data_IF_943607173709
#
_entry.id   IF_943607173709
#
_cell.length_a   1.000
_cell.length_b   1.000
_cell.length_c   1.000
_cell.angle_alpha   90.00
_cell.angle_beta   90.00
_cell.angle_gamma   90.00
#
_symmetry.space_group_name_H-M   'P 1'
#
loop_
_entity.id
_entity.type
_entity.pdbx_description
1 polymer ?
#
# COMPACT_ATOMS: atom_id res chain seq x y z
N UNK A 1 -31.34 -32.63 -51.00
CA UNK A 1 -29.77 -31.81 -50.50
C UNK A 1 -30.16 -30.44 -50.04
N UNK A 2 -29.87 -30.96 -48.28
CA UNK A 2 -29.45 -29.60 -47.53
C UNK A 2 -28.22 -30.05 -46.87
N UNK A 3 -27.72 -29.61 -46.78
CA UNK A 3 -25.91 -29.23 -46.32
C UNK A 3 -25.63 -28.37 -45.15
N UNK A 4 -25.66 -29.14 -44.01
CA UNK A 4 -25.37 -28.27 -42.41
C UNK A 4 -23.67 -27.69 -42.75
N UNK A 5 -22.82 -26.66 -42.99
CA UNK A 5 -21.96 -25.85 -43.14
C UNK A 5 -21.54 -25.39 -41.82
N UNK A 6 -21.03 -25.92 -40.56
CA UNK A 6 -20.33 -25.55 -39.02
C UNK A 6 -19.26 -24.70 -39.55
N UNK A 7 -19.40 -23.07 -39.34
CA UNK A 7 -17.77 -22.71 -40.26
C UNK A 7 -16.84 -21.90 -38.33
N UNK A 8 -15.25 -23.09 -38.34
CA UNK A 8 -15.01 -22.48 -37.11
C UNK A 8 -14.31 -21.30 -37.02
N UNK A 9 -13.71 -21.56 -35.74
CA UNK A 9 -13.11 -20.07 -35.23
C UNK A 9 -11.60 -20.57 -35.87
N UNK A 10 -10.82 -19.24 -36.36
CA UNK A 10 -9.73 -19.21 -36.60
C UNK A 10 -8.39 -18.87 -35.54
N UNK A 11 -7.76 -19.80 -35.21
CA UNK A 11 -6.62 -19.08 -34.44
C UNK A 11 -5.73 -18.02 -35.18
N UNK A 12 -5.01 -17.00 -34.38
CA UNK A 12 -4.65 -16.16 -34.87
C UNK A 12 -2.70 -16.40 -34.41
N UNK A 13 -1.93 -17.18 -35.25
CA UNK A 13 -1.21 -16.95 -35.37
C UNK A 13 -0.13 -16.50 -35.23
N UNK A 14 0.82 -15.71 -34.56
CA UNK A 14 1.73 -14.44 -34.61
C UNK A 14 3.33 -14.92 -33.94
N UNK A 15 3.77 -15.77 -35.07
CA UNK A 15 5.22 -16.38 -34.95
C UNK A 15 5.93 -15.38 -35.75
N UNK A 16 6.87 -14.38 -35.34
CA UNK A 16 8.04 -13.42 -36.39
C UNK A 16 8.35 -12.12 -35.57
N UNK A 17 9.16 -12.36 -35.11
CA UNK A 17 10.63 -11.46 -34.65
C UNK A 17 11.73 -12.28 -33.85
N UNK A 18 12.57 -12.84 -34.85
CA UNK A 18 14.18 -13.17 -34.09
C UNK A 18 14.60 -12.22 -33.15
N UNK A 19 15.09 -12.51 -31.97
CA UNK A 19 15.81 -11.91 -31.33
C UNK A 19 17.02 -13.05 -30.71
N UNK A 20 18.24 -12.81 -31.30
CA UNK A 20 19.43 -13.76 -31.27
C UNK A 20 19.25 -14.06 -29.68
N UNK A 21 19.25 -15.47 -29.34
CA UNK A 21 19.89 -15.73 -28.13
C UNK A 21 21.32 -16.66 -28.18
N UNK A 22 22.22 -15.55 -27.91
CA UNK A 22 23.79 -15.97 -27.59
C UNK A 22 23.33 -16.30 -26.04
N UNK A 23 23.53 -17.78 -26.23
CA UNK A 23 23.86 -18.34 -24.75
C UNK A 23 24.93 -18.26 -24.37
N UNK A 24 25.08 -17.70 -23.51
CA UNK A 24 26.50 -17.43 -22.65
C UNK A 24 26.35 -18.32 -21.81
N UNK A 25 27.12 -19.82 -22.15
CA UNK A 25 27.49 -20.50 -20.99
C UNK A 25 28.40 -19.88 -20.17
N UNK A 26 27.87 -19.52 -19.17
CA UNK A 26 28.50 -19.44 -17.63
C UNK A 26 28.54 -20.72 -17.12
N UNK A 27 29.99 -21.41 -16.83
CA UNK A 27 29.82 -22.90 -16.31
C UNK A 27 29.20 -22.50 -14.83
N UNK A 28 28.22 -23.16 -14.82
CA UNK A 28 27.38 -23.14 -13.14
C UNK A 28 28.00 -24.13 -12.29
N UNK A 29 29.15 -24.47 -11.90
CA UNK A 29 29.99 -25.05 -10.92
C UNK A 29 30.65 -24.42 -9.56
N UNK A 30 29.59 -23.34 -9.20
CA UNK A 30 30.18 -23.14 -8.25
C UNK A 30 29.28 -22.77 -7.17
N UNK A 31 28.72 -24.30 -6.57
CA UNK A 31 27.76 -24.80 -5.70
C UNK A 31 28.23 -24.77 -4.21
N UNK A 32 28.71 -22.99 -4.01
CA UNK A 32 28.62 -22.71 -2.66
C UNK A 32 27.73 -23.27 -1.45
N UNK A 33 27.81 -23.54 -1.18
CA UNK A 33 26.92 -24.00 -0.14
C UNK A 33 26.84 -22.83 0.72
N UNK A 34 25.15 -22.42 0.57
CA UNK A 34 25.06 -21.20 1.45
C UNK A 34 24.51 -21.77 3.03
N UNK A 35 25.35 -21.94 3.83
CA UNK A 35 25.29 -22.31 4.64
C UNK A 35 23.56 -22.08 5.79
N UNK A 36 23.05 -23.00 6.51
CA UNK A 36 21.36 -22.35 7.16
C UNK A 36 22.31 -21.32 8.24
N UNK A 37 21.07 -20.56 7.98
CA UNK A 37 20.70 -19.00 8.98
C UNK A 37 19.43 -18.96 9.77
N UNK A 38 20.09 -18.02 10.98
CA UNK A 38 18.91 -17.79 12.20
C UNK A 38 18.71 -16.57 11.50
N UNK A 39 17.52 -16.42 11.23
CA UNK A 39 16.54 -15.09 9.91
C UNK A 39 15.50 -14.37 11.05
N UNK A 40 15.87 -12.88 11.69
CA UNK A 40 14.97 -12.51 12.45
C UNK A 40 13.68 -11.65 11.35
N UNK A 41 12.39 -11.57 11.51
CA UNK A 41 11.88 -10.83 10.77
C UNK A 41 11.20 -9.99 11.56
N UNK A 42 11.42 -8.56 11.74
CA UNK A 42 10.75 -7.90 12.19
C UNK A 42 9.35 -7.15 12.26
N UNK A 43 8.70 -6.76 12.89
CA UNK A 43 6.99 -6.64 12.12
C UNK A 43 6.71 -7.69 11.33
N UNK A 44 5.27 -8.11 12.04
CA UNK A 44 4.50 -8.59 10.46
C UNK A 44 3.40 -7.82 9.77
N UNK A 45 3.57 -6.73 9.52
CA UNK A 45 2.50 -6.26 8.43
C UNK A 45 3.00 -6.73 6.71
N UNK A 46 2.96 -6.05 5.91
CA UNK A 46 2.78 -6.84 4.67
C UNK A 46 3.96 -7.00 4.20
N UNK A 47 5.21 -6.72 4.03
CA UNK A 47 6.44 -6.28 3.99
C UNK A 47 7.29 -7.50 4.82
N UNK A 48 6.95 -7.81 5.96
CA UNK A 48 7.41 -9.02 6.81
C UNK A 48 6.72 -10.19 6.59
N UNK A 49 5.24 -10.00 6.46
CA UNK A 49 4.60 -11.47 5.47
C UNK A 49 5.29 -11.94 3.88
N UNK A 50 5.66 -10.82 3.42
CA UNK A 50 6.30 -11.43 1.84
C UNK A 50 7.65 -11.88 2.30
N UNK A 51 8.52 -11.43 2.87
CA UNK A 51 9.73 -11.36 3.32
C UNK A 51 9.43 -13.03 3.73
N UNK A 52 8.52 -13.07 4.91
CA UNK A 52 8.30 -14.89 5.01
C UNK A 52 7.82 -15.75 4.25
N UNK A 53 7.02 -15.27 3.56
CA UNK A 53 6.67 -16.17 2.35
C UNK A 53 8.19 -16.24 1.76
N UNK A 54 8.77 -15.47 1.13
CA UNK A 54 9.87 -15.73 0.13
C UNK A 54 10.72 -16.77 0.66
N UNK A 55 11.16 -16.52 2.24
CA UNK A 55 12.05 -17.45 3.04
C UNK A 55 11.68 -18.32 3.64
N UNK A 56 10.24 -19.08 3.48
CA UNK A 56 9.67 -20.44 3.87
C UNK A 56 9.77 -21.34 3.48
N UNK A 57 10.40 -21.41 2.31
CA UNK A 57 11.04 -22.60 1.20
C UNK A 57 12.45 -22.87 1.25
N UNK A 58 13.06 -21.99 2.00
CA UNK A 58 14.56 -22.26 2.05
C UNK A 58 14.52 -22.81 3.17
N UNK A 59 16.25 -23.57 3.20
CA UNK A 59 16.71 -23.98 4.52
C UNK A 59 17.14 -23.51 5.48
N UNK A 60 16.63 -22.03 5.51
CA UNK A 60 16.87 -21.00 6.85
C UNK A 60 15.96 -21.43 8.22
N UNK A 61 16.15 -20.81 8.90
CA UNK A 61 16.03 -21.17 10.32
C UNK A 61 14.87 -19.30 10.40
N UNK A 62 13.66 -19.26 10.27
CA UNK A 62 13.27 -17.84 9.89
C UNK A 62 11.90 -17.62 11.54
N UNK A 63 12.50 -16.39 12.17
CA UNK A 63 11.78 -16.00 13.32
C UNK A 63 11.12 -15.07 12.76
N UNK A 64 9.44 -14.92 13.10
CA UNK A 64 8.92 -13.66 13.07
C UNK A 64 8.46 -13.03 14.44
N UNK A 65 8.87 -11.63 14.51
CA UNK A 65 8.43 -10.79 16.08
C UNK A 65 7.32 -9.58 15.20
N UNK A 66 6.02 -9.39 16.44
CA UNK A 66 5.09 -8.66 16.59
C UNK A 66 5.39 -7.72 17.81
N UNK A 67 5.69 -6.92 17.84
CA UNK A 67 4.81 -5.97 18.70
C UNK A 67 3.63 -6.21 19.39
N UNK A 68 2.45 -6.64 18.38
CA UNK A 68 1.29 -6.40 18.82
C UNK A 68 0.92 -7.97 19.51
N UNK A 69 -0.23 -8.22 19.99
CA UNK A 69 -1.04 -9.64 20.47
C UNK A 69 -1.61 -10.46 18.66
N UNK A 70 -1.57 -9.70 17.80
CA UNK A 70 -1.97 -10.21 16.59
C UNK A 70 -0.93 -9.69 15.67
N UNK A 71 -1.23 -10.63 14.70
CA UNK A 71 -0.54 -10.86 13.05
C UNK A 71 -0.97 -10.04 12.23
N UNK A 72 -0.65 -9.10 11.22
CA UNK A 72 -0.61 -8.20 10.44
C UNK A 72 -0.57 -6.70 10.41
N UNK A 73 -0.10 -6.17 11.06
CA UNK A 73 0.43 -4.90 11.33
C UNK A 73 -1.34 -3.92 10.86
N UNK A 74 -0.93 -2.77 10.11
CA UNK A 74 -2.34 -2.46 9.74
C UNK A 74 -3.29 -3.42 9.16
N UNK A 75 -2.85 -4.75 8.17
CA UNK A 75 -3.80 -5.57 7.47
C UNK A 75 -4.81 -6.09 8.95
N UNK A 76 -4.75 -5.91 10.07
CA UNK A 76 -5.55 -6.62 11.27
C UNK A 76 -6.83 -6.44 10.42
N UNK A 77 -8.09 -7.75 10.63
CA UNK A 77 -9.30 -8.16 10.38
C UNK A 77 -10.07 -8.40 11.59
N UNK A 78 -10.90 -7.91 12.04
CA UNK A 78 -11.46 -7.91 13.09
C UNK A 78 -13.47 -8.79 12.91
N UNK A 79 -13.77 -9.24 13.60
CA UNK A 79 -14.77 -9.48 14.00
C UNK A 79 -15.92 -8.78 14.16
N UNK A 80 -16.55 -8.19 13.34
CA UNK A 80 -17.94 -7.31 13.56
C UNK A 80 -19.45 -8.33 14.21
N UNK A 81 -19.35 -7.66 14.91
CA UNK A 81 -21.26 -8.21 15.78
C UNK A 81 -22.22 -7.23 15.15
N UNK A 82 -23.77 -8.03 14.81
CA UNK A 82 -24.73 -7.46 14.56
C UNK A 82 -24.90 -6.53 15.91
N UNK A 83 -25.32 -4.95 16.08
CA UNK A 83 -26.04 -5.11 17.77
C UNK A 83 -27.21 -4.82 17.83
N UNK A 84 -28.02 -5.12 17.11
CA UNK A 84 -29.62 -5.39 16.88
C UNK A 84 -30.13 -7.02 16.20
N UNK A 85 -29.02 -8.06 16.51
CA UNK A 85 -29.21 -9.41 15.67
C UNK A 85 -28.42 -10.73 15.88
N UNK A 86 -28.69 -11.34 15.73
CA UNK A 86 -27.87 -12.83 15.47
C UNK A 86 -27.09 -12.83 14.53
N UNK A 87 -25.30 -11.95 13.63
CA UNK A 87 -24.71 -12.37 12.88
C UNK A 87 -23.46 -11.17 12.97
N UNK A 88 -22.52 -12.08 12.91
CA UNK A 88 -21.29 -12.01 12.98
C UNK A 88 -20.19 -11.75 11.06
N UNK A 89 -19.69 -10.90 10.99
CA UNK A 89 -18.80 -11.17 10.21
C UNK A 89 -17.28 -10.35 9.78
N UNK A 90 -16.27 -11.05 8.67
CA UNK A 90 -15.10 -10.29 9.96
C UNK A 90 -14.48 -9.02 8.59
N UNK A 91 -14.31 -7.79 9.13
CA UNK A 91 -14.22 -6.65 8.79
C UNK A 91 -12.10 -6.18 8.90
N UNK A 92 -12.10 -5.53 7.53
CA UNK A 92 -10.41 -5.39 8.33
C UNK A 92 -10.84 -4.04 8.11
N UNK A 93 -10.04 -3.50 9.00
CA UNK A 93 -9.74 -1.88 9.39
C UNK A 93 -9.01 -1.05 8.78
N UNK A 94 -8.19 -1.32 7.92
CA UNK A 94 -7.50 -0.94 6.74
C UNK A 94 -8.01 -1.61 6.04
N UNK A 95 -9.16 -0.70 4.81
CA UNK A 95 -9.57 -1.06 3.54
C UNK A 95 -8.38 -1.16 2.52
N UNK A 96 -8.18 -2.50 2.68
CA UNK A 96 -7.03 -3.37 1.93
C UNK A 96 -7.94 -3.80 0.19
N UNK A 97 -7.89 -2.91 -0.72
CA UNK A 97 -7.90 -2.90 -1.78
C UNK A 97 -6.74 -2.98 -2.90
N UNK A 98 -6.86 -3.55 -3.58
CA UNK A 98 -5.83 -4.22 -4.85
C UNK A 98 -6.64 -4.78 -6.46
N UNK A 99 -5.71 -4.68 -6.80
CA UNK A 99 -5.71 -4.81 -8.98
C UNK A 99 -5.00 -5.29 -9.03
N UNK A 100 -5.20 -6.25 -10.70
CA UNK A 100 -3.96 -6.36 -11.04
C UNK A 100 -3.44 -5.70 -12.28
N UNK A 101 -3.58 -4.01 -12.19
CA UNK A 101 -2.51 -3.69 -12.73
C UNK A 101 -1.77 -3.01 -11.63
N UNK A 102 -1.95 -2.22 -10.87
CA UNK A 102 -1.30 -1.39 -10.03
C UNK A 102 -0.66 -2.25 -8.63
N UNK A 103 -1.51 -3.86 -8.32
CA UNK A 103 -0.89 -4.79 -7.46
C UNK A 103 -0.42 -5.91 -8.03
N UNK A 104 0.29 -6.17 -8.99
CA UNK A 104 0.75 -7.19 -9.89
C UNK A 104 1.35 -8.50 -8.91
N UNK A 105 2.04 -7.96 -7.93
CA UNK A 105 2.38 -9.13 -7.20
C UNK A 105 2.14 -9.63 -6.37
N UNK A 106 0.82 -8.64 -5.49
CA UNK A 106 -0.29 -9.22 -4.45
C UNK A 106 -1.15 -9.67 -4.85
N UNK A 107 -1.43 -9.77 -6.53
CA UNK A 107 -2.80 -9.97 -7.12
C UNK A 107 -2.39 -11.56 -7.47
N UNK A 108 -1.02 -12.17 -8.19
CA UNK A 108 -0.46 -12.82 -8.18
C UNK A 108 -0.20 -13.88 -7.28
N UNK A 109 -0.08 -13.15 -5.74
CA UNK A 109 0.63 -14.27 -4.80
C UNK A 109 -1.06 -14.81 -4.44
N UNK A 110 -1.89 -13.33 -3.85
CA UNK A 110 -3.80 -14.24 -3.59
C UNK A 110 -3.75 -15.38 -4.92
N UNK A 111 -3.99 -14.86 -5.88
CA UNK A 111 -4.03 -15.97 -6.51
C UNK A 111 -3.42 -17.13 -6.77
N UNK A 112 -2.22 -17.17 -6.07
CA UNK A 112 -1.66 -18.47 -6.04
C UNK A 112 -2.04 -19.46 -4.96
N UNK A 113 -2.30 -18.43 -4.11
CA UNK A 113 -3.17 -19.34 -2.56
C UNK A 113 -4.73 -19.50 -3.02
N UNK A 114 -4.88 -19.40 -4.26
CA UNK A 114 -6.46 -19.76 -4.53
C UNK A 114 -7.35 -18.59 -3.68
N UNK A 115 -7.30 -17.56 -3.05
CA UNK A 115 -7.78 -17.14 -1.51
C UNK A 115 -9.40 -16.52 -2.84
N UNK A 116 -10.26 -16.46 -2.17
CA UNK A 116 -11.41 -15.69 -2.82
C UNK A 116 -11.96 -14.20 -2.94
N UNK A 117 -11.71 -13.52 -4.01
CA UNK A 117 -11.46 -12.05 -3.74
C UNK A 117 -12.78 -11.35 -5.03
N UNK A 118 -13.51 -10.92 -4.61
CA UNK A 118 -14.53 -10.52 -5.08
C UNK A 118 -14.52 -8.79 -5.76
N UNK A 119 -14.76 -8.50 -6.79
CA UNK A 119 -14.98 -7.09 -7.14
C UNK A 119 -15.46 -6.22 -6.85
N UNK A 120 -15.00 -5.08 -6.27
CA UNK A 120 -15.48 -3.88 -5.70
C UNK A 120 -15.47 -2.60 -6.24
N UNK A 121 -16.79 -1.91 -6.62
CA UNK A 121 -16.61 -0.65 -7.11
C UNK A 121 -15.85 0.75 -6.13
N UNK A 122 -14.91 0.88 -6.30
CA UNK A 122 -14.45 2.10 -5.63
C UNK A 122 -15.14 3.63 -5.63
N UNK A 123 -15.80 4.38 -5.19
CA UNK A 123 -16.85 5.39 -5.01
C UNK A 123 -16.04 6.63 -4.17
N UNK A 124 -16.00 7.91 -4.33
CA UNK A 124 -15.73 8.93 -3.93
C UNK A 124 -17.19 9.45 -3.47
N UNK A 125 -17.29 10.69 -2.06
CA UNK A 125 -17.85 11.15 -1.91
C UNK A 125 -17.20 12.56 -0.86
N UNK A 126 -18.00 13.24 -0.46
CA UNK A 126 -17.81 14.66 -0.08
C UNK A 126 -18.64 15.02 0.74
N UNK A 127 -18.52 15.09 2.13
CA UNK A 127 -19.75 16.42 2.83
C UNK A 127 -18.74 17.19 3.28
N UNK A 128 -18.85 18.35 3.48
CA UNK A 128 -18.23 19.27 4.29
C UNK A 128 -19.37 20.54 4.92
N UNK A 129 -18.23 20.87 5.78
CA UNK A 129 -19.14 21.79 6.63
C UNK A 129 -20.29 21.45 7.10
N UNK A 130 -20.72 20.30 7.77
CA UNK A 130 -21.88 19.78 8.23
C UNK A 130 -23.12 19.42 7.35
N UNK A 131 -22.79 19.39 6.05
CA UNK A 131 -23.56 19.07 4.69
C UNK A 131 -23.81 20.93 4.10
N UNK A 132 -22.78 21.17 4.37
CA UNK A 132 -23.09 22.73 3.43
C UNK A 132 -22.95 22.24 1.78
N UNK A 133 -21.92 21.29 1.79
CA UNK A 133 -21.59 21.09 0.33
C UNK A 133 -21.09 19.62 0.48
N UNK A 134 -22.49 19.07 -0.71
CA UNK A 134 -22.38 17.25 -0.76
C UNK A 134 -22.27 16.88 -2.25
N UNK A 135 -21.81 15.63 -2.83
CA UNK A 135 -21.35 15.27 -3.86
C UNK A 135 -20.96 13.52 -3.95
N UNK A 136 -21.40 12.76 -4.81
CA UNK A 136 -20.48 11.61 -4.62
C UNK A 136 -20.75 11.15 -6.61
N UNK A 137 -19.25 10.59 -6.50
CA UNK A 137 -18.89 9.97 -8.03
C UNK A 137 -19.41 8.98 -7.85
N UNK A 138 -20.77 8.15 -7.28
CA UNK A 138 -21.19 6.56 -7.80
C UNK A 138 -22.56 6.84 -9.03
N UNK A 139 -22.82 7.73 -9.53
CA UNK A 139 -23.70 8.16 -10.50
C UNK A 139 -24.03 9.87 -10.51
N UNK A 140 -24.89 10.35 -11.91
CA UNK A 140 -24.71 11.55 -12.09
C UNK A 140 -25.87 12.48 -11.23
N UNK A 141 -27.16 11.15 -10.56
CA UNK A 141 -27.67 11.66 -9.81
C UNK A 141 -27.22 12.09 -8.52
N UNK A 142 -26.34 11.26 -7.56
CA UNK A 142 -25.57 11.13 -6.89
C UNK A 142 -24.25 11.96 -6.79
N UNK A 143 -24.23 12.88 -7.73
CA UNK A 143 -23.49 13.79 -8.12
C UNK A 143 -23.86 15.49 -7.85
N UNK A 144 -25.14 15.08 -8.19
CA UNK A 144 -26.36 16.59 -8.40
C UNK A 144 -27.07 16.17 -6.49
N UNK A 145 -26.59 15.18 -5.65
CA UNK A 145 -27.26 14.95 -4.60
C UNK A 145 -27.83 15.87 -3.81
N UNK A 146 -27.17 17.13 -3.65
CA UNK A 146 -27.88 18.43 -3.14
C UNK A 146 -28.48 19.40 -4.70
N UNK A 147 -29.87 19.93 -4.72
CA UNK A 147 -30.48 20.20 -6.02
C UNK A 147 -29.94 21.76 -5.91
N UNK A 148 -29.49 22.36 -4.69
CA UNK A 148 -28.50 23.65 -5.09
C UNK A 148 -27.47 23.54 -5.58
N UNK A 149 -26.94 22.14 -6.23
CA UNK A 149 -25.14 22.27 -6.68
C UNK A 149 -25.93 22.17 -8.44
N UNK A 150 -27.28 21.90 -8.66
CA UNK A 150 -27.60 22.10 -9.78
C UNK A 150 -27.45 23.60 -10.65
N UNK A 151 -27.75 24.64 -9.73
CA UNK A 151 -27.92 25.87 -10.03
C UNK A 151 -26.51 26.50 -9.53
N UNK A 152 -25.62 26.15 -9.23
CA UNK A 152 -24.39 26.54 -8.64
C UNK A 152 -23.17 26.79 -10.12
N UNK A 153 -23.11 28.08 -10.55
CA UNK A 153 -21.88 28.46 -11.10
C UNK A 153 -20.32 28.02 -10.82
N UNK A 154 -20.17 27.94 -9.13
CA UNK A 154 -18.84 27.38 -8.56
C UNK A 154 -19.14 26.19 -8.75
N UNK A 155 -20.07 25.12 -8.24
CA UNK A 155 -20.14 24.14 -8.70
C UNK A 155 -19.45 23.16 -9.90
N UNK A 156 -20.40 24.18 -11.36
CA UNK A 156 -20.08 23.86 -12.52
C UNK A 156 -18.54 24.14 -12.99
N UNK A 157 -17.97 25.47 -12.16
CA UNK A 157 -16.37 25.38 -12.11
C UNK A 157 -15.46 24.18 -11.56
N UNK A 158 -15.82 24.06 -10.33
CA UNK A 158 -15.67 23.09 -9.71
C UNK A 158 -14.75 21.78 -10.92
N UNK A 159 -16.23 21.60 -11.31
CA UNK A 159 -16.17 19.87 -12.49
C UNK A 159 -15.80 20.34 -13.70
N UNK A 160 -15.72 21.87 -13.89
CA UNK A 160 -14.52 21.80 -15.51
C UNK A 160 -12.99 21.74 -15.10
N UNK A 161 -12.99 22.50 -13.86
CA UNK A 161 -11.59 21.97 -13.80
C UNK A 161 -10.81 20.86 -13.27
N UNK A 162 -11.95 19.90 -12.79
CA UNK A 162 -11.82 18.71 -12.32
C UNK A 162 -11.41 18.17 -13.73
N UNK A 163 -12.25 18.10 -15.47
CA UNK A 163 -11.68 17.38 -16.22
C UNK A 163 -10.48 18.25 -16.76
N UNK A 164 -10.41 19.24 -16.57
CA UNK A 164 -9.13 20.41 -17.14
C UNK A 164 -8.06 19.55 -16.42
N UNK A 165 -8.02 19.50 -14.86
CA UNK A 165 -6.89 18.75 -14.36
C UNK A 165 -6.63 16.93 -14.75
N UNK A 166 -7.93 16.55 -15.03
CA UNK A 166 -7.26 14.63 -15.55
C UNK A 166 -6.92 15.23 -16.67
N UNK A 167 -7.17 15.98 -17.95
CA UNK A 167 -6.98 16.08 -19.24
C UNK A 167 -5.28 16.27 -19.22
N UNK A 168 -4.85 17.53 -18.28
CA UNK A 168 -3.78 18.44 -18.65
C UNK A 168 -2.48 17.74 -17.55
N UNK A 169 -2.61 17.22 -16.69
CA UNK A 169 -2.08 16.80 -15.33
C UNK A 169 -0.85 15.89 -16.10
N UNK A 170 -1.27 14.60 -16.77
CA UNK A 170 -0.43 13.66 -17.59
C UNK A 170 0.76 14.08 -18.12
N UNK A 171 0.61 15.78 -18.63
CA UNK A 171 1.96 16.50 -18.67
C UNK A 171 3.18 16.69 -17.76
N UNK A 172 2.77 16.40 -16.42
CA UNK A 172 3.79 16.80 -15.46
C UNK A 172 4.48 15.57 -15.44
N UNK A 173 3.96 14.45 -16.02
CA UNK A 173 4.81 12.83 -16.55
C UNK A 173 5.89 13.04 -17.62
N UNK A 174 5.74 14.18 -17.78
CA UNK A 174 6.67 14.37 -19.34
C UNK A 174 8.48 14.40 -19.28
N UNK A 175 8.71 14.14 -19.43
CA UNK A 175 10.59 14.54 -19.59
C UNK A 175 11.21 16.04 -19.52
N UNK A 176 10.17 16.40 -20.66
CA UNK A 176 10.63 18.09 -20.83
C UNK A 176 9.90 18.91 -19.75
N UNK A 177 9.16 18.09 -19.13
CA UNK A 177 8.59 19.27 -17.50
C UNK A 177 9.63 19.89 -16.62
N UNK A 178 9.20 21.21 -16.88
CA UNK A 178 10.37 22.01 -16.49
C UNK A 178 10.63 22.19 -14.81
N UNK A 179 9.54 21.97 -13.78
CA UNK A 179 9.25 21.96 -12.57
C UNK A 179 9.19 20.72 -11.98
N UNK A 180 10.31 19.55 -12.33
CA UNK A 180 9.85 18.55 -11.41
C UNK A 180 9.82 18.55 -9.64
N UNK A 181 10.14 19.56 -9.43
CA UNK A 181 9.95 19.40 -7.66
C UNK A 181 8.69 20.47 -7.13
N UNK A 182 7.94 20.72 -8.06
CA UNK A 182 6.56 21.54 -7.92
C UNK A 182 6.03 21.05 -6.99
N UNK A 183 5.53 21.60 -5.47
CA UNK A 183 4.36 20.99 -5.09
C UNK A 183 2.86 21.36 -5.49
N UNK A 184 2.28 20.55 -5.43
CA UNK A 184 0.71 20.84 -5.60
C UNK A 184 0.37 22.26 -5.84
N UNK A 185 0.48 23.49 -4.56
CA UNK A 185 0.13 24.34 -4.83
C UNK A 185 0.67 24.73 -5.84
N UNK A 186 1.71 24.76 -5.96
CA UNK A 186 2.57 25.45 -7.44
C UNK A 186 2.09 25.51 -8.65
N UNK A 187 2.20 24.53 -8.69
CA UNK A 187 1.33 23.69 -10.29
C UNK A 187 -0.07 24.65 -10.52
N UNK A 188 -1.18 24.46 -9.17
CA UNK A 188 -2.56 25.16 -9.58
C UNK A 188 -2.22 26.22 -9.38
N UNK A 189 -1.65 26.80 -9.06
CA UNK A 189 -1.49 28.13 -8.94
C UNK A 189 -0.87 29.28 -10.31
N UNK A 190 -0.11 28.46 -10.45
CA UNK A 190 0.47 28.50 -12.20
C UNK A 190 -0.32 28.19 -12.76
N UNK A 191 -1.40 26.96 -13.16
CA UNK A 191 -2.40 26.69 -14.23
C UNK A 191 -3.48 27.32 -14.15
N UNK A 192 -3.81 28.46 -12.64
CA UNK A 192 -4.70 29.21 -12.36
C UNK A 192 -6.12 28.10 -11.61
N UNK A 193 -6.11 27.50 -11.09
CA UNK A 193 -7.34 26.21 -10.61
C UNK A 193 -7.98 27.23 -9.75
N UNK A 194 -9.12 27.38 -9.52
CA UNK A 194 -10.36 27.37 -8.76
C UNK A 194 -10.18 27.13 -7.35
N UNK A 195 -10.70 28.29 -6.67
CA UNK A 195 -10.60 27.49 -5.29
C UNK A 195 -12.05 26.55 -4.74
N UNK A 196 -12.50 26.43 -5.46
CA UNK A 196 -13.66 25.72 -5.90
C UNK A 196 -13.41 23.78 -5.90
N UNK A 197 -12.46 23.81 -7.21
CA UNK A 197 -11.90 22.45 -7.21
C UNK A 197 -10.76 22.05 -6.34
N UNK A 198 -10.30 23.20 -5.58
CA UNK A 198 -9.37 22.82 -4.98
C UNK A 198 -9.82 22.16 -3.21
N UNK A 199 -10.76 23.01 -3.04
CA UNK A 199 -11.48 22.74 -1.82
C UNK A 199 -12.56 21.70 -1.86
N UNK A 200 -13.38 21.53 -2.92
CA UNK A 200 -14.22 20.65 -3.31
C UNK A 200 -14.47 19.52 -3.90
N UNK A 201 -12.81 19.16 -4.34
CA UNK A 201 -12.51 18.40 -5.47
C UNK A 201 -11.09 17.44 -4.63
N UNK A 202 -9.92 18.40 -5.21
CA UNK A 202 -8.66 18.36 -4.94
C UNK A 202 -7.86 17.76 -2.97
N UNK A 203 -8.31 19.11 -2.37
CA UNK A 203 -7.93 18.67 -0.69
C UNK A 203 -8.28 17.61 -0.06
N UNK A 204 -10.21 17.54 -0.74
CA UNK A 204 -10.25 16.10 0.20
C UNK A 204 -9.38 14.53 -0.35
N UNK A 205 -9.59 14.32 -1.88
CA UNK A 205 -9.12 13.19 -2.65
C UNK A 205 -7.36 12.68 -2.15
N UNK A 206 -6.86 13.93 -2.12
CA UNK A 206 -5.29 13.42 -2.10
C UNK A 206 -5.38 13.49 -0.75
N UNK A 207 -6.17 14.34 0.00
CA UNK A 207 -5.75 14.26 1.94
C UNK A 207 -6.50 12.40 2.47
N UNK A 208 -7.48 12.39 1.64
CA UNK A 208 -8.06 11.12 1.76
C UNK A 208 -7.08 9.54 1.13
N UNK A 209 -6.20 10.04 0.40
CA UNK A 209 -5.13 8.69 -0.28
C UNK A 209 -4.07 8.52 0.73
N UNK A 210 -3.59 9.89 1.30
CA UNK A 210 -2.19 9.38 2.51
C UNK A 210 -2.72 9.75 3.95
N UNK A 211 -3.58 9.96 4.68
CA UNK A 211 -4.18 10.22 6.06
C UNK A 211 -3.46 11.86 6.16
N UNK A 212 -3.46 12.79 4.84
CA UNK A 212 -2.24 14.03 5.08
C UNK A 212 -3.18 14.94 5.72
N UNK A 213 -2.69 16.07 6.44
CA UNK A 213 -3.56 17.62 6.99
C UNK A 213 -3.87 18.42 5.47
N UNK A 214 -4.95 18.58 5.37
CA UNK A 214 -5.47 19.12 4.50
C UNK A 214 -4.84 20.34 3.88
N UNK A 215 -4.48 21.28 5.22
CA UNK A 215 -4.33 22.74 5.01
C UNK A 215 -2.72 22.58 4.98
N UNK A 216 -1.94 21.32 4.92
CA UNK A 216 -0.62 21.46 4.57
C UNK A 216 -0.15 20.44 3.05
N UNK A 217 -1.10 19.65 2.73
CA UNK A 217 -1.23 18.44 1.36
C UNK A 217 -1.20 19.06 0.32
N UNK A 218 -1.64 20.31 0.26
CA UNK A 218 -0.76 21.10 -1.01
C UNK A 218 0.04 21.53 -1.53
N UNK A 219 0.81 21.63 -0.21
CA UNK A 219 2.34 22.33 -0.08
C UNK A 219 3.69 20.87 0.21
N UNK A 220 3.28 20.10 1.07
CA UNK A 220 3.97 19.47 1.46
C UNK A 220 4.54 17.83 0.37
N UNK A 221 3.38 17.57 -0.29
CA UNK A 221 3.52 16.55 -1.51
C UNK A 221 3.84 17.00 -2.91
N UNK A 222 4.68 16.38 -3.99
CA UNK A 222 5.22 16.83 -4.77
C UNK A 222 4.41 16.73 -5.95
N UNK A 223 4.24 17.48 -6.69
CA UNK A 223 3.47 17.17 -8.13
C UNK A 223 3.45 16.05 -8.84
N UNK A 224 4.94 15.89 -9.34
CA UNK A 224 4.92 14.61 -9.62
C UNK A 224 4.33 13.27 -9.12
N UNK A 225 4.85 13.16 -7.65
CA UNK A 225 4.07 11.67 -7.42
C UNK A 225 2.52 11.73 -6.95
N UNK A 226 2.23 12.52 -7.30
CA UNK A 226 0.81 12.42 -6.86
C UNK A 226 0.08 12.46 -8.33
N UNK A 227 0.83 13.23 -9.51
CA UNK A 227 0.69 13.01 -10.76
C UNK A 227 0.81 10.90 -11.42
N UNK A 228 1.57 10.92 -11.03
CA UNK A 228 2.26 9.20 -11.58
C UNK A 228 1.14 8.70 -10.57
N UNK A 229 0.61 8.96 -9.37
CA UNK A 229 -0.32 8.05 -8.42
C UNK A 229 -1.54 7.96 -9.34
N UNK A 230 -2.13 9.04 -9.47
CA UNK A 230 -3.89 9.29 -10.08
C UNK A 230 -3.71 8.72 -11.78
N UNK A 231 -2.12 9.21 -12.03
CA UNK A 231 -1.84 7.85 -13.40
C UNK A 231 -1.93 6.86 -13.10
N UNK A 232 -1.49 6.08 -12.40
CA UNK A 232 -1.25 4.93 -12.73
C UNK A 232 -2.69 4.11 -12.25
N UNK A 233 -3.14 4.48 -10.84
CA UNK A 233 -4.41 4.05 -10.74
C UNK A 233 -5.69 4.41 -11.81
N UNK A 234 -5.71 5.11 -12.78
CA UNK A 234 -6.55 5.45 -13.74
C UNK A 234 -7.55 6.61 -13.47
N UNK A 235 -6.96 7.66 -11.98
CA UNK A 235 -7.95 8.22 -11.69
C UNK A 235 -8.02 9.59 -12.48
N UNK A 236 -7.34 9.78 -13.29
CA UNK A 236 -7.30 11.10 -14.52
C UNK A 236 -8.18 10.11 -15.51
N UNK A 237 -8.82 9.56 -15.40
CA UNK A 237 -9.34 8.84 -16.42
C UNK A 237 -10.82 9.02 -16.62
N UNK A 238 -11.51 10.62 -16.97
CA UNK A 238 -12.88 11.19 -16.82
C UNK A 238 -13.89 10.25 -18.11
N UNK A 239 -13.56 9.29 -19.36
CA UNK A 239 -14.00 8.86 -20.07
C UNK A 239 -13.78 7.39 -20.24
N UNK A 240 -12.53 6.94 -19.70
CA UNK A 240 -12.28 5.60 -20.20
C UNK A 240 -12.51 4.41 -19.06
N UNK A 241 -12.41 3.07 -19.17
CA UNK A 241 -12.17 1.98 -17.90
C UNK A 241 -12.17 2.20 -17.28
N UNK A 242 -12.66 2.64 -15.84
CA UNK A 242 -11.75 2.32 -14.55
C UNK A 242 -11.45 1.04 -14.23
N UNK A 243 -10.36 1.29 -13.09
CA UNK A 243 -10.06 -0.07 -12.21
C UNK A 243 -11.20 -0.96 -12.07
N UNK A 244 -10.95 -2.24 -12.10
CA UNK A 244 -11.26 -2.85 -11.27
C UNK A 244 -10.73 -3.39 -10.36
N UNK A 245 -11.00 -2.97 -9.01
CA UNK A 245 -10.67 -3.22 -7.61
C UNK A 245 -11.15 -4.58 -6.99
N UNK A 246 -10.81 -5.24 -6.72
CA UNK A 246 -11.10 -6.46 -5.85
C UNK A 246 -10.51 -6.28 -3.94
N UNK A 247 -11.13 -7.02 -3.64
CA UNK A 247 -11.10 -7.20 -1.95
C UNK A 247 -11.27 -8.43 -1.54
N UNK A 248 -10.35 -9.18 -0.40
CA UNK A 248 -10.29 -10.50 -0.03
C UNK A 248 -11.99 -10.68 0.74
N UNK A 249 -12.66 -11.89 0.54
CA UNK A 249 -14.24 -12.01 1.24
C UNK A 249 -13.55 -11.97 2.49
N UNK A 250 -12.86 -12.51 3.28
CA UNK A 250 -12.84 -12.45 4.75
C UNK A 250 -11.61 -11.79 5.18
N UNK A 251 -11.53 -10.45 4.56
CA UNK A 251 -10.45 -9.97 4.60
C UNK A 251 -9.20 -10.39 4.65
N UNK A 252 -8.08 -9.49 4.79
CA UNK A 252 -6.55 -9.81 5.57
C UNK A 252 -5.62 -10.65 5.92
N UNK A 253 -6.78 -11.45 6.85
CA UNK A 253 -6.75 -12.52 7.92
C UNK A 253 -6.83 -13.75 7.31
N UNK A 254 -7.31 -14.00 6.09
CA UNK A 254 -6.96 -15.40 5.22
C UNK A 254 -5.13 -15.60 4.68
N UNK A 255 -4.75 -14.35 3.87
CA UNK A 255 -3.40 -14.42 3.75
C UNK A 255 -2.67 -15.17 4.81
N UNK A 256 -2.86 -14.36 6.04
CA UNK A 256 -2.24 -14.34 7.08
C UNK A 256 -1.93 -15.69 7.78
N UNK A 257 -3.23 -16.32 7.91
CA UNK A 257 -3.41 -17.38 8.45
C UNK A 257 -2.83 -18.44 7.03
N UNK A 258 -3.16 -18.24 5.91
CA UNK A 258 -2.09 -19.14 4.88
C UNK A 258 -0.51 -18.93 4.92
N UNK A 259 -0.25 -18.01 5.38
CA UNK A 259 1.39 -17.48 4.97
C UNK A 259 1.84 -18.81 6.65
N UNK A 260 0.84 -18.36 7.49
CA UNK A 260 1.79 -18.99 9.26
C UNK A 260 1.14 -20.48 9.11
N UNK A 261 0.78 -21.13 8.40
CA UNK A 261 -0.36 -22.51 8.42
C UNK A 261 1.18 -23.28 8.73
N UNK A 262 2.01 -22.85 8.07
CA UNK A 262 3.11 -24.11 7.81
C UNK A 262 4.56 -23.87 8.65
N UNK A 263 3.93 -22.55 9.33
CA UNK A 263 5.37 -22.24 10.22
C UNK A 263 4.89 -22.48 11.68
N UNK A 264 6.25 -23.66 12.29
CA UNK A 264 6.29 -23.81 13.59
C UNK A 264 6.17 -23.09 14.74
N UNK A 265 4.86 -22.95 16.14
CA UNK A 265 4.58 -21.86 16.66
C UNK A 265 5.52 -21.06 17.43
N UNK A 266 6.95 -22.02 17.99
CA UNK A 266 8.14 -21.69 18.36
C UNK A 266 8.83 -20.12 17.86
N UNK A 267 8.65 -19.96 16.39
CA UNK A 267 8.93 -19.20 15.80
C UNK A 267 8.12 -17.76 15.07
N UNK A 268 6.93 -18.13 15.98
CA UNK A 268 5.83 -16.93 15.90
C UNK A 268 5.75 -16.04 16.90
N UNK A 269 6.74 -14.85 17.22
CA UNK A 269 6.33 -14.02 18.44
C UNK A 269 5.67 -12.83 18.38
N UNK A 270 4.57 -13.04 18.92
CA UNK A 270 3.33 -12.01 19.09
C UNK A 270 3.69 -11.16 20.67
N UNK A 271 3.28 -9.99 20.80
CA UNK A 271 3.73 -9.08 21.94
C UNK A 271 5.37 -9.13 22.30
N UNK A 272 5.56 -9.03 21.60
CA UNK A 272 6.96 -9.36 21.64
C UNK A 272 7.80 -8.07 20.80
N UNK A 273 7.74 -6.41 21.51
CA UNK A 273 8.29 -5.45 21.12
C UNK A 273 9.93 -5.83 21.51
N UNK A 274 10.52 -5.53 19.91
CA UNK A 274 11.94 -5.38 19.70
C UNK A 274 12.27 -3.75 20.27
N UNK A 275 13.05 -3.41 21.40
CA UNK A 275 12.90 -2.40 21.25
C UNK A 275 14.65 -1.67 20.91
N UNK A 276 15.75 -2.62 20.62
CA UNK A 276 17.03 -2.19 19.89
C UNK A 276 17.16 -3.33 19.35
N UNK A 277 18.23 -2.87 18.28
CA UNK A 277 18.61 -3.94 17.44
C UNK A 277 20.38 -3.49 17.68
N UNK A 278 20.96 -4.14 18.44
CA UNK A 278 22.32 -3.68 18.75
C UNK A 278 23.24 -5.01 17.96
N UNK A 279 24.43 -4.38 17.32
CA UNK A 279 25.49 -5.50 17.45
C UNK A 279 26.52 -6.00 18.62
N UNK A 280 26.05 -7.16 19.20
CA UNK A 280 27.24 -7.43 20.45
C UNK A 280 28.09 -8.44 19.87
N UNK A 281 29.12 -8.35 20.99
CA UNK A 281 30.62 -8.76 21.02
C UNK A 281 30.29 -10.13 20.37
N UNK A 282 31.39 -9.66 19.53
CA UNK A 282 31.42 -11.67 18.52
C UNK A 282 30.58 -11.40 16.98
N UNK A 283 29.50 -10.25 16.56
CA UNK A 283 29.47 -10.12 15.80
C UNK A 283 28.27 -10.61 15.45
N UNK A 284 27.04 -10.98 16.46
CA UNK A 284 25.85 -11.58 16.62
C UNK A 284 24.87 -9.92 16.77
N UNK A 285 23.92 -10.15 16.02
CA UNK A 285 22.51 -9.51 15.94
C UNK A 285 22.18 -9.51 17.30
N UNK A 286 21.93 -8.87 18.15
CA UNK A 286 21.36 -8.73 19.41
C UNK A 286 19.80 -8.20 19.27
N UNK A 287 18.84 -8.83 19.58
CA UNK A 287 17.60 -8.52 19.76
C UNK A 287 17.17 -8.10 21.26
N UNK A 288 16.99 -7.11 21.43
CA UNK A 288 17.04 -6.71 23.04
C UNK A 288 15.48 -6.31 22.79
N UNK A 289 14.89 -7.32 24.02
CA UNK A 289 12.93 -7.43 23.86
C UNK A 289 12.86 -6.41 25.42
N UNK A 290 11.70 -6.35 25.67
CA UNK A 290 11.05 -4.96 26.51
C UNK A 290 11.39 -6.03 27.99
N UNK A 291 11.43 -7.53 27.91
CA UNK A 291 11.50 -8.09 29.10
C UNK A 291 12.87 -8.31 29.75
N UNK A 292 14.06 -7.43 29.13
CA UNK A 292 15.59 -7.45 29.10
C UNK A 292 16.32 -8.49 28.70
N UNK A 293 15.84 -9.83 27.95
CA UNK A 293 16.19 -10.60 27.18
C UNK A 293 16.78 -10.67 26.27
N UNK A 294 17.71 -11.07 25.69
CA UNK A 294 18.51 -11.02 24.63
C UNK A 294 18.70 -11.91 23.23
N UNK A 295 18.17 -12.23 22.48
CA UNK A 295 18.48 -13.17 21.13
C UNK A 295 19.12 -13.05 20.43
N UNK A 296 20.12 -13.89 19.46
CA UNK A 296 21.22 -13.66 19.43
C UNK A 296 20.90 -14.49 17.37
N UNK A 297 21.79 -13.64 16.55
CA UNK A 297 21.11 -14.27 15.25
C UNK A 297 22.73 -13.70 14.45
N UNK A 298 22.58 -14.29 13.85
CA UNK A 298 24.44 -14.48 13.06
C UNK A 298 24.15 -13.83 11.48
N UNK A 299 25.37 -13.26 10.68
CA UNK A 299 26.53 -12.40 11.22
C UNK A 299 27.80 -12.17 9.86
N UNK A 300 28.11 -11.09 10.43
CA UNK A 300 29.65 -10.86 9.98
C UNK A 300 30.22 -9.22 10.18
N UNK A 301 30.94 -8.88 10.92
CA UNK A 301 32.22 -7.50 10.54
C UNK A 301 33.15 -8.02 10.41
N UNK A 302 34.17 -6.35 10.04
CA UNK A 302 35.38 -6.35 9.82
C UNK A 302 36.82 -6.53 10.94
N UNK A 303 37.75 -6.84 10.54
CA UNK A 303 39.26 -7.11 11.29
C UNK A 303 39.36 -5.25 12.11
N UNK A 304 39.46 -4.40 11.15
CA UNK A 304 39.74 -3.27 11.50
C UNK A 304 38.84 -2.15 12.64
N UNK A 305 39.46 -2.47 14.17
CA UNK A 305 38.54 -2.09 15.45
C UNK A 305 38.58 -0.15 15.26
N UNK A 306 39.57 0.60 14.46
CA UNK A 306 39.36 1.95 14.30
C UNK A 306 38.11 2.75 13.14
N UNK A 307 37.05 1.61 12.80
CA UNK A 307 36.02 2.07 12.19
C UNK A 307 34.43 2.21 12.90
N UNK A 308 34.71 2.30 14.44
CA UNK A 308 33.42 1.89 15.27
C UNK A 308 33.37 2.98 15.90
N UNK A 309 31.87 3.65 15.20
CA UNK A 309 31.02 4.94 15.71
C UNK A 309 29.47 4.71 16.45
N UNK A 310 29.15 5.40 16.95
CA UNK A 310 28.31 5.08 17.68
C UNK A 310 27.08 6.50 17.96
N UNK A 311 25.72 6.41 17.71
CA UNK A 311 25.16 7.55 17.45
C UNK A 311 23.95 7.74 17.75
N UNK A 312 23.25 8.24 18.38
CA UNK A 312 21.44 8.90 18.36
C UNK A 312 21.54 9.48 19.34
N UNK A 313 20.75 10.71 18.77
CA UNK A 313 19.41 12.09 18.48
C UNK A 313 19.44 12.43 20.21
N UNK A 314 18.74 14.16 19.71
CA UNK A 314 17.40 14.50 20.10
C UNK A 314 17.02 15.55 19.95
N UNK A 315 16.40 16.72 19.15
CA UNK A 315 14.99 17.21 19.64
C UNK A 315 15.15 18.68 19.75
N UNK A 316 14.52 19.74 19.69
CA UNK A 316 13.18 19.42 19.20
C UNK A 316 12.69 20.76 18.19
N UNK A 317 11.08 20.82 17.58
CA UNK A 317 10.29 22.04 17.25
C UNK A 317 8.57 21.96 18.24
N UNK A 318 8.03 23.25 18.34
CA UNK A 318 6.88 23.79 18.82
C UNK A 318 6.50 24.53 17.98
N UNK A 319 5.36 24.49 17.77
CA UNK A 319 4.02 25.41 18.37
C UNK A 319 3.00 25.20 17.78
N UNK A 320 1.93 25.54 18.05
CA UNK A 320 0.50 25.03 18.77
C UNK A 320 -0.34 26.08 16.97
N UNK A 321 -1.21 24.89 16.45
CA UNK A 321 -2.48 25.27 16.00
C UNK A 321 -2.80 24.48 15.82
N UNK A 322 -4.48 23.93 16.02
CA UNK A 322 -5.08 23.02 15.47
C UNK A 322 -5.14 22.45 14.54
N UNK A 323 -4.66 21.44 13.91
CA UNK A 323 -4.45 21.70 12.71
C UNK A 323 -6.03 20.74 11.89
N UNK A 324 -6.40 21.26 10.61
CA UNK A 324 -7.73 20.61 10.33
C UNK A 324 -7.43 19.15 10.26
N UNK A 325 -8.67 18.40 10.78
CA UNK A 325 -8.29 16.40 10.82
C UNK A 325 -8.83 16.20 9.87
N UNK A 326 -8.17 15.45 8.64
CA UNK A 326 -9.04 14.43 7.74
C UNK A 326 -10.11 13.93 8.71
N UNK A 327 -11.15 13.50 8.18
CA UNK A 327 -12.39 12.03 8.74
C UNK A 327 -12.55 11.59 7.62
N UNK A 328 -12.15 10.00 7.44
CA UNK A 328 -12.82 9.48 6.31
C UNK A 328 -13.96 8.16 6.91
N UNK A 329 -14.98 8.01 5.92
CA UNK A 329 -15.90 7.45 6.70
C UNK A 329 -15.54 6.44 5.07
N UNK A 330 -15.59 4.94 5.71
CA UNK A 330 -15.92 3.30 4.42
C UNK A 330 -16.94 3.14 5.25
N UNK A 331 -17.93 3.19 4.25
CA UNK A 331 -19.27 2.26 4.04
C UNK A 331 -18.47 0.72 4.23
N UNK A 332 -18.85 -0.10 4.81
CA UNK A 332 -18.01 -1.60 4.53
C UNK A 332 -19.47 -2.77 4.58
N UNK A 333 -20.80 -2.48 4.60
CA UNK A 333 -22.02 -2.83 3.29
C UNK A 333 -21.81 -2.69 1.83
N UNK A 334 -20.82 -2.23 1.30
CA UNK A 334 -20.52 -2.37 0.02
C UNK A 334 -20.04 -3.48 -0.55
N UNK A 335 -19.60 -3.81 0.47
CA UNK A 335 -18.40 -4.99 0.24
C UNK A 335 -19.65 -6.71 -0.25
N UNK A 336 -19.91 -7.77 -1.50
CA UNK A 336 -20.49 -8.19 -1.76
C UNK A 336 -21.00 -9.51 -0.81
N UNK A 337 -19.79 -9.65 0.27
CA UNK A 337 -20.26 -10.96 1.26
C UNK A 337 -20.84 -10.26 3.19
N UNK A 338 -20.76 -8.50 2.86
CA UNK A 338 -21.58 -8.14 4.02
C UNK A 338 -23.02 -8.29 3.77
N UNK A 339 -23.99 -8.78 4.06
CA UNK A 339 -25.21 -8.43 4.00
C UNK A 339 -25.72 -7.72 5.37
N UNK A 340 -26.55 -6.42 5.11
CA UNK A 340 -26.72 -5.85 5.64
C UNK A 340 -27.89 -5.79 6.52
N UNK A 341 -28.66 -6.78 6.05
CA UNK A 341 -29.96 -7.55 6.92
C UNK A 341 -29.31 -8.54 8.11
N UNK A 342 -28.46 -9.21 7.89
CA UNK A 342 -27.82 -9.87 8.86
C UNK A 342 -26.71 -9.55 9.57
N UNK A 343 -26.05 -8.52 9.31
CA UNK A 343 -24.62 -7.76 10.03
C UNK A 343 -25.17 -6.36 10.64
N UNK A 344 -26.38 -5.48 10.21
CA UNK A 344 -26.06 -4.65 10.69
C UNK A 344 -25.54 -3.32 9.84
N UNK A 345 -25.56 -1.98 10.02
CA UNK A 345 -24.60 -1.16 9.59
C UNK A 345 -23.02 -1.21 9.62
N UNK A 346 -22.40 -1.53 8.81
CA UNK A 346 -20.58 -1.59 9.03
C UNK A 346 -19.95 -0.44 8.62
N UNK A 347 -19.67 0.05 9.34
CA UNK A 347 -18.68 1.68 9.22
C UNK A 347 -17.44 1.92 9.64
N UNK A 348 -16.36 2.21 8.87
CA UNK A 348 -14.97 2.04 9.66
C UNK A 348 -14.71 3.91 9.59
N UNK A 349 -14.49 4.32 10.28
CA UNK A 349 -14.18 6.26 10.54
C UNK A 349 -12.48 6.24 11.19
N UNK A 350 -11.92 6.82 9.80
CA UNK A 350 -10.47 7.42 10.24
C UNK A 350 -10.33 8.73 10.66
N UNK A 351 -10.08 9.02 11.87
CA UNK A 351 -9.41 9.86 12.40
C UNK A 351 -10.77 10.86 12.61
N UNK A 352 -12.36 10.27 13.26
CA UNK A 352 -13.35 11.39 13.29
C UNK A 352 -12.96 12.25 14.10
N UNK A 353 -13.82 13.48 13.28
CA UNK A 353 -13.86 15.05 14.01
C UNK A 353 -14.64 14.82 14.80
N UNK A 354 -16.05 13.73 15.27
CA UNK A 354 -16.54 13.63 16.28
C UNK A 354 -16.63 12.06 16.40
N UNK A 355 -16.69 11.54 17.71
CA UNK A 355 -16.84 10.27 17.93
C UNK A 355 -18.17 9.68 17.66
N UNK A 356 -18.45 8.74 17.03
CA UNK A 356 -20.10 8.35 16.96
C UNK A 356 -20.49 7.74 18.46
N UNK A 357 -21.58 7.23 19.00
CA UNK A 357 -22.27 7.22 20.37
C UNK A 357 -21.25 5.85 20.73
N UNK A 358 -21.06 5.89 21.62
CA UNK A 358 -20.42 4.77 22.05
C UNK A 358 -21.21 3.71 22.47
N UNK A 359 -22.22 3.69 22.23
CA UNK A 359 -23.03 2.32 22.47
C UNK A 359 -22.95 1.75 20.20
N UNK A 360 -22.37 2.14 19.57
CA UNK A 360 -22.59 2.01 18.56
C UNK A 360 -21.00 1.77 18.43
N UNK A 361 -19.91 1.86 18.89
CA UNK A 361 -18.19 1.55 18.69
C UNK A 361 -18.17 0.21 18.91
N UNK A 362 -17.43 -0.49 18.25
CA UNK A 362 -17.18 -1.96 18.29
C UNK A 362 -15.52 -2.40 18.71
N UNK A 363 -14.58 -1.21 18.34
CA UNK A 363 -13.50 -1.25 18.47
C UNK A 363 -12.51 0.27 17.91
N UNK A 364 -12.10 0.55 18.53
CA UNK A 364 -10.81 1.94 18.38
C UNK A 364 -9.17 1.67 18.35
N UNK A 365 -8.90 1.74 17.37
CA UNK A 365 -7.59 1.51 16.99
C UNK A 365 -6.66 2.35 16.38
N UNK A 366 -5.41 2.26 16.95
CA UNK A 366 -4.39 3.28 16.51
C UNK A 366 -3.46 3.13 15.47
N UNK A 367 -3.41 3.89 14.53
CA UNK A 367 -2.13 3.35 13.46
C UNK A 367 -1.45 4.30 12.77
N UNK A 368 -0.20 4.62 12.55
CA UNK A 368 0.65 5.59 12.17
C UNK A 368 1.05 5.29 10.80
N UNK A 369 0.95 6.81 10.13
CA UNK A 369 1.08 6.23 8.46
C UNK A 369 2.02 7.40 7.73
N UNK A 370 2.90 6.21 7.13
CA UNK A 370 4.24 7.47 6.51
C UNK A 370 4.01 8.59 5.77
N UNK A 371 4.29 9.42 5.97
CA UNK A 371 4.59 10.90 5.36
C UNK A 371 5.36 11.02 4.13
N UNK A 372 4.74 11.47 3.17
CA UNK A 372 5.38 11.79 1.87
C UNK A 372 5.68 12.92 1.37
N UNK A 373 6.40 13.36 2.15
CA UNK A 373 7.16 14.83 1.77
C UNK A 373 8.47 14.53 0.45
N UNK A 374 8.82 15.82 0.03
CA UNK A 374 10.45 15.99 -0.71
C UNK A 374 11.68 14.92 0.27
N UNK A 375 11.68 15.04 1.33
CA UNK A 375 12.97 14.47 2.08
C UNK A 375 12.62 13.10 2.33
N UNK A 376 11.81 12.53 2.30
CA UNK A 376 11.02 10.63 2.31
C UNK A 376 11.24 10.93 0.85
N UNK A 377 11.17 11.13 -0.41
CA UNK A 377 10.92 10.78 -1.25
C UNK A 377 13.30 10.44 -2.02
N UNK A 378 14.00 11.75 -1.15
CA UNK A 378 15.28 11.72 -1.38
C UNK A 378 15.53 10.25 -0.83
N UNK A 379 15.10 10.68 0.92
CA UNK A 379 15.65 9.21 1.63
C UNK A 379 15.28 7.73 1.01
N UNK A 380 14.27 7.57 -0.01
CA UNK A 380 13.74 6.65 -0.57
C UNK A 380 14.88 6.02 -1.51
N UNK A 381 15.40 6.89 -2.07
CA UNK A 381 16.31 7.18 -3.37
C UNK A 381 17.92 6.69 -2.52
N UNK A 382 18.21 7.14 -1.54
CA UNK A 382 18.72 6.48 -0.52
C UNK A 382 19.11 5.11 -0.16
N UNK A 383 18.03 4.32 0.03
CA UNK A 383 17.61 3.00 0.84
C UNK A 383 18.51 1.70 0.31
N UNK A 384 18.88 2.07 -0.85
CA UNK A 384 19.88 0.83 -1.54
C UNK A 384 20.94 0.85 -1.03
N UNK A 385 22.06 1.99 -0.79
CA UNK A 385 23.31 2.13 0.12
C UNK A 385 22.95 1.53 1.49
N UNK A 386 21.74 0.86 2.19
CA UNK A 386 21.47 0.61 3.24
C UNK A 386 21.31 -1.10 3.38
N UNK A 387 20.97 -1.30 2.59
CA UNK A 387 20.70 -2.86 2.40
C UNK A 387 21.96 -4.03 2.32
N UNK A 388 21.37 -4.80 3.34
CA UNK A 388 22.47 -6.17 3.49
C UNK A 388 23.70 -5.50 3.99
N UNK A 389 23.95 -3.81 4.94
CA UNK A 389 24.66 -3.42 5.71
C UNK A 389 24.57 -4.10 6.97
N UNK A 390 25.10 -4.62 7.43
CA UNK A 390 25.60 -5.45 9.28
C UNK A 390 24.70 -6.88 8.96
N UNK A 391 24.20 -7.02 8.14
CA UNK A 391 23.03 -7.92 7.65
C UNK A 391 21.80 -7.87 7.74
N UNK A 392 21.30 -6.33 7.54
CA UNK A 392 20.34 -5.93 7.80
C UNK A 392 19.61 -5.66 6.54
N UNK A 393 18.71 -6.09 6.33
CA UNK A 393 17.58 -5.53 5.16
C UNK A 393 16.48 -5.39 5.27
N UNK A 394 16.02 -4.10 4.76
CA UNK A 394 15.01 -3.08 4.96
C UNK A 394 13.84 -3.57 4.51
N UNK A 395 12.49 -3.59 4.83
CA UNK A 395 11.48 -3.62 4.16
C UNK A 395 10.12 -3.22 4.83
N UNK A 396 9.73 -2.65 3.48
CA UNK A 396 7.86 -1.76 3.84
C UNK A 396 7.34 -0.97 2.59
N UNK A 397 6.01 -0.93 3.17
CA UNK A 397 5.29 0.51 1.64
C UNK A 397 6.45 1.77 2.11
N UNK A 398 6.84 2.37 2.63
CA UNK A 398 7.68 3.59 2.72
C UNK A 398 8.92 3.08 1.77
N UNK A 399 8.89 2.08 1.07
CA UNK A 399 9.96 2.11 -0.20
C UNK A 399 9.01 2.33 -1.41
N UNK A 400 8.09 2.90 -1.34
CA UNK A 400 7.27 3.01 -2.38
C UNK A 400 6.53 4.41 -2.48
N UNK A 401 4.99 4.02 -2.75
CA UNK A 401 3.87 5.20 -2.59
C UNK A 401 3.39 5.01 -1.35
N UNK A 402 3.74 3.83 -0.48
CA UNK A 402 2.95 3.99 0.64
C UNK A 402 2.03 2.40 0.48
N UNK A 403 1.60 1.81 -0.74
CA UNK A 403 0.91 0.97 -0.82
C UNK A 403 1.02 -0.26 -0.58
N UNK A 404 0.13 -1.68 -0.42
CA UNK A 404 -0.15 -3.00 -0.19
C UNK A 404 0.53 -3.24 -1.03
N UNK A 405 1.43 -3.13 -1.89
CA UNK A 405 1.54 -3.84 -3.12
C UNK A 405 3.79 -3.38 -3.02
N UNK A 406 3.74 -2.10 -2.84
CA UNK A 406 5.24 -1.65 -2.40
C UNK A 406 5.65 -2.31 -1.34
N UNK A 407 4.91 -2.34 0.02
CA UNK A 407 5.05 -3.23 0.96
C UNK A 407 5.33 -5.00 0.43
N UNK A 408 4.60 -5.55 -0.36
CA UNK A 408 4.87 -6.65 -0.50
C UNK A 408 5.98 -6.91 -1.43
N UNK A 409 5.98 -6.04 -2.42
CA UNK A 409 7.26 -6.04 -3.45
C UNK A 409 8.82 -5.91 -2.43
N UNK A 410 8.82 -5.02 -1.96
CA UNK A 410 10.14 -4.78 -0.84
C UNK A 410 10.67 -5.80 -0.02
N UNK A 411 9.69 -6.48 0.63
CA UNK A 411 9.42 -7.98 1.15
C UNK A 411 10.17 -8.85 0.55
N UNK A 412 9.37 -9.22 -0.56
CA UNK A 412 10.18 -10.39 -1.48
C UNK A 412 11.64 -9.92 -1.74
N UNK A 413 11.52 -8.58 -2.25
CA UNK A 413 12.95 -8.01 -2.70
C UNK A 413 14.51 -8.45 -1.59
N UNK A 414 14.01 -7.94 -0.38
CA UNK A 414 14.48 -8.35 0.63
C UNK A 414 15.00 -9.80 0.98
N UNK A 415 13.63 -11.03 0.93
CA UNK A 415 13.97 -12.37 1.21
C UNK A 415 15.06 -12.71 -0.36
N UNK A 416 15.24 -12.14 -1.16
CA UNK A 416 15.60 -12.39 -2.55
C UNK A 416 17.36 -12.06 -2.33
N UNK A 417 17.32 -10.73 -1.56
CA UNK A 417 18.55 -10.12 -1.70
C UNK A 417 19.55 -11.23 0.04
N UNK A 418 18.95 -11.82 0.72
CA UNK A 418 19.36 -12.63 1.47
C UNK A 418 19.56 -14.06 1.05
N UNK A 419 18.34 -14.83 0.26
CA UNK A 419 18.92 -16.03 -0.75
C UNK A 419 18.38 -15.51 -2.25
N UNK A 420 19.25 -15.16 -2.80
CA UNK A 420 19.20 -15.21 -4.12
C UNK A 420 18.41 -16.17 -4.99
N UNK A 421 18.57 -17.28 -5.01
CA UNK A 421 18.53 -18.66 -5.07
C UNK A 421 16.77 -19.12 -4.67
N UNK A 422 16.20 -18.38 -3.91
CA UNK A 422 14.64 -18.72 -4.38
C UNK A 422 14.17 -18.30 -5.12
N UNK A 423 13.35 -19.60 -5.72
CA UNK A 423 12.06 -20.19 -6.74
C UNK A 423 11.28 -19.17 -6.70
N UNK A 424 10.87 -18.10 -6.53
CA UNK A 424 9.50 -17.45 -6.75
C UNK A 424 8.78 -18.01 -7.85
N UNK A 425 7.04 -18.08 -7.60
CA UNK A 425 6.04 -19.02 -8.23
C UNK A 425 5.30 -18.25 -9.16
N UNK A 426 6.35 -16.49 -8.95
CA UNK A 426 5.34 -15.79 -10.36
C UNK A 426 7.10 -14.94 -10.72
N UNK A 427 7.17 -13.73 -11.43
CA UNK A 427 7.73 -12.67 -12.02
C UNK A 427 7.40 -11.85 -10.74
N UNK A 428 8.50 -11.48 -10.45
CA UNK A 428 8.38 -10.14 -9.27
C UNK A 428 7.98 -8.82 -10.22
N UNK A 429 7.45 -7.85 -10.33
CA UNK A 429 7.40 -6.61 -11.38
C UNK A 429 7.51 -5.79 -10.45
N UNK A 430 8.06 -4.51 -10.62
CA UNK A 430 8.49 -2.65 -10.48
C UNK A 430 6.85 -2.40 -11.15
N UNK A 431 5.67 -2.02 -10.24
CA UNK A 431 4.66 -1.31 -10.95
C UNK A 431 5.16 -0.01 -10.98
N UNK A 432 5.80 0.83 -10.49
CA UNK A 432 6.07 2.42 -10.76
C UNK A 432 7.13 2.65 -11.84
N UNK A 433 8.21 1.65 -12.12
CA UNK A 433 8.73 1.77 -13.31
C UNK A 433 7.88 1.36 -14.99
N UNK A 434 6.59 0.48 -14.76
CA UNK A 434 5.82 0.55 -15.69
C UNK A 434 5.43 2.04 -16.93
N UNK A 435 6.08 1.74 -17.82
CA UNK A 435 6.65 3.21 -18.39
C UNK A 435 5.12 3.75 -18.61
N UNK A 436 5.75 5.47 -18.73
CA UNK A 436 4.47 6.70 -19.50
C UNK A 436 4.59 5.87 -20.98
N UNK A 437 2.52 5.80 -20.90
CA UNK A 437 1.63 5.25 -22.23
C UNK A 437 2.63 5.83 -23.29
N UNK A 438 3.45 4.88 -24.40
CA UNK A 438 2.78 5.13 -25.42
C UNK A 438 1.73 5.22 -25.49
N UNK A 439 1.26 6.34 -26.39
CA UNK A 439 -0.53 6.67 -26.94
C UNK A 439 -1.40 5.67 -27.77
#
# INVERSE_FOLDING_TARGET
MATTTKKTLREINISGTDFHTEAISTSLDDKKSISRLRIAIIGSGVSGFAALWGLKSTQHEIHLYESQDYFGGHTQTVEWRNLHGEGTTNVGIAFALFNCLTYPNFAAFVKHLKLPAHPLRVTFGLSRDSGSLEWSSRSICTLFSQRQNFFSPTFYRMLFDVLRFNHRACLVLSPSYAYPSDSIFDYLNQNQYSLAFQNGYLIPLVSSLWVHDPDQTLNSIPMVMLIRYLHNHRILNSFGKSLEWLVLEQGAKQYVDAILADIPSERLHKSTPIINVSSSEGGKLALRLENRNVEYFDRFMPRNRKAWCAYNYHDFTSSKLSPSRVSLTANLNTIPSHDILLTGPIFTTLNPIHLPSLSTIQGIYHHKHPIFDHQAQTAQAEMGKLQGKRDIWLAGAWLGYGFHEDGFRSGIEAARAIEPRIKLLFRIVDWNNRGLCKR
#
